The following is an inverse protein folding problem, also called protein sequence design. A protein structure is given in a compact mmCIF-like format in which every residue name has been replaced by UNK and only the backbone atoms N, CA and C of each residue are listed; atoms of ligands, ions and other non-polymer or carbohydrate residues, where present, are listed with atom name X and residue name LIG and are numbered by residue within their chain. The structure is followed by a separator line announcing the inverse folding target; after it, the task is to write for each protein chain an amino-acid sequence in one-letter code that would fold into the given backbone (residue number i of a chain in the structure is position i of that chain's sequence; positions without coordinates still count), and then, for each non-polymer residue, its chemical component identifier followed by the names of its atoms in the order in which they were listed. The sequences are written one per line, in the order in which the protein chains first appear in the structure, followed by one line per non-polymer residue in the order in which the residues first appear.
data_IF_277199937520
#
_entry.id   IF_277199937520
#
_cell.length_a   1.000
_cell.length_b   1.000
_cell.length_c   1.000
_cell.angle_alpha   90.00
_cell.angle_beta   90.00
_cell.angle_gamma   90.00
#
_symmetry.space_group_name_H-M   'P 1'
#
loop_
_entity.id
_entity.type
_entity.pdbx_description
1 polymer ?
#
# COMPACT_ATOMS: atom_id res chain seq x y z
N UNK A 1 -12.63 10.49 -11.84
CA UNK A 1 -13.07 12.12 -10.98
C UNK A 1 -12.43 12.23 -10.00
N UNK A 2 -11.39 13.49 -9.82
CA UNK A 2 -10.85 13.20 -8.79
C UNK A 2 -11.74 14.30 -8.01
N UNK A 3 -11.80 13.86 -6.90
CA UNK A 3 -13.01 14.44 -5.57
C UNK A 3 -12.12 15.63 -5.05
N UNK A 4 -12.81 16.38 -5.22
CA UNK A 4 -11.94 17.38 -3.91
C UNK A 4 -12.04 17.19 -2.48
N UNK A 5 -12.05 15.88 -1.85
CA UNK A 5 -12.15 15.21 -0.84
C UNK A 5 -10.87 14.03 -0.88
N UNK A 6 -10.29 14.22 -1.10
CA UNK A 6 -9.10 13.04 -1.64
C UNK A 6 -7.95 13.66 -0.50
N UNK A 7 -8.45 12.56 0.77
CA UNK A 7 -7.35 12.32 1.79
C UNK A 7 -5.79 12.14 1.45
N UNK A 8 -5.13 13.84 1.74
CA UNK A 8 -3.53 13.78 1.35
C UNK A 8 -2.84 13.32 2.32
N UNK A 9 -2.31 12.60 2.69
CA UNK A 9 -0.67 12.08 3.75
C UNK A 9 0.19 12.67 3.43
N UNK A 10 1.28 13.55 4.48
CA UNK A 10 2.31 13.03 4.28
C UNK A 10 2.85 11.53 4.63
N UNK A 11 4.53 11.82 4.47
CA UNK A 11 5.23 10.34 4.63
C UNK A 11 5.06 10.33 5.97
N UNK A 12 4.72 11.11 7.07
CA UNK A 12 4.91 10.66 8.49
C UNK A 12 3.42 10.25 9.01
N UNK A 13 2.71 11.30 8.13
CA UNK A 13 1.20 10.67 8.35
C UNK A 13 0.18 9.27 8.17
N UNK A 14 1.22 9.09 6.91
CA UNK A 14 0.59 7.50 6.09
C UNK A 14 1.32 6.46 7.13
N UNK A 15 2.94 6.51 7.18
CA UNK A 15 3.38 6.00 8.07
C UNK A 15 2.19 5.61 9.70
N UNK A 16 2.03 6.53 9.95
CA UNK A 16 1.48 6.42 11.45
C UNK A 16 -0.06 6.01 10.99
N UNK A 17 -0.69 6.06 9.89
CA UNK A 17 -1.59 5.72 10.00
C UNK A 17 -2.12 4.07 9.62
N UNK A 18 -1.03 3.71 8.88
CA UNK A 18 -0.81 2.69 8.87
C UNK A 18 -0.20 1.67 9.95
N UNK A 19 0.28 2.37 11.20
CA UNK A 19 1.22 1.38 12.25
C UNK A 19 2.28 0.89 11.78
N UNK A 20 3.13 1.29 10.99
CA UNK A 20 4.30 0.52 10.40
C UNK A 20 5.44 1.63 10.34
N UNK A 21 6.99 1.10 9.94
CA UNK A 21 7.99 2.36 10.23
C UNK A 21 8.60 2.97 9.50
N UNK A 22 9.67 3.27 8.96
CA UNK A 22 10.12 3.63 7.59
C UNK A 22 10.96 2.82 6.96
N UNK A 23 11.47 1.69 7.76
CA UNK A 23 12.03 0.44 7.03
C UNK A 23 11.44 -0.12 6.20
N UNK A 24 10.19 -0.74 6.63
CA UNK A 24 9.37 -1.39 6.54
C UNK A 24 8.16 -0.71 4.67
N UNK A 25 8.36 0.67 5.07
CA UNK A 25 7.72 1.79 4.27
C UNK A 25 8.35 1.34 2.61
N UNK A 26 9.95 1.93 3.48
CA UNK A 26 10.76 1.68 2.33
C UNK A 26 10.76 0.38 1.46
N UNK A 27 10.79 -0.80 1.88
CA UNK A 27 10.29 -2.14 1.91
C UNK A 27 9.53 -2.62 0.31
N UNK A 28 8.24 -1.82 1.12
CA UNK A 28 6.98 -1.95 -0.10
C UNK A 28 7.20 -1.25 -0.75
N UNK A 29 7.60 0.03 -1.15
CA UNK A 29 8.08 1.08 -1.95
C UNK A 29 8.82 0.02 -3.42
N UNK A 30 9.95 -0.28 -2.83
CA UNK A 30 11.00 -0.72 -3.99
C UNK A 30 10.24 -2.54 -4.00
N UNK A 31 9.65 -3.18 -3.15
CA UNK A 31 8.45 -3.90 -4.02
C UNK A 31 7.44 -3.66 -4.96
N UNK A 32 7.31 -3.09 -5.11
CA UNK A 32 6.36 -2.06 -5.89
C UNK A 32 4.88 -2.69 -5.40
N UNK A 33 4.75 -2.62 -4.37
CA UNK A 33 3.47 -2.14 -3.29
C UNK A 33 3.12 -1.27 -3.80
N UNK A 34 3.07 0.14 -3.58
CA UNK A 34 2.65 1.28 -4.11
C UNK A 34 4.04 1.54 -4.81
N UNK A 35 3.50 2.80 -6.20
CA UNK A 35 4.74 3.38 -6.87
C UNK A 35 4.57 4.69 -6.27
N UNK A 36 5.57 5.67 -5.86
CA UNK A 36 6.34 6.88 -5.55
C UNK A 36 7.74 7.18 -6.47
N UNK A 37 6.80 8.39 -7.56
CA UNK A 37 7.67 8.85 -8.55
C UNK A 37 9.02 9.74 -8.01
N UNK A 38 8.55 10.46 -6.76
CA UNK A 38 9.62 11.35 -6.32
C UNK A 38 9.93 10.54 -4.67
N UNK A 39 11.16 11.33 -4.47
CA UNK A 39 11.52 11.26 -2.68
C UNK A 39 10.28 10.61 -1.82
N UNK A 40 10.16 9.53 -1.47
CA UNK A 40 9.12 8.80 -0.68
C UNK A 40 8.63 10.27 0.30
N UNK A 41 9.73 10.54 1.32
CA UNK A 41 9.72 11.70 2.12
C UNK A 41 9.03 12.84 1.88
N UNK A 42 9.14 13.28 0.56
CA UNK A 42 8.77 14.69 -0.14
C UNK A 42 7.52 13.92 -0.82
N UNK A 43 6.95 13.10 -1.11
CA UNK A 43 5.64 12.92 -1.66
C UNK A 43 4.52 12.84 -0.85
N UNK A 44 3.35 13.01 -1.38
CA UNK A 44 1.75 12.92 -1.05
C UNK A 44 0.64 11.81 -1.24
N UNK A 45 0.45 11.25 -0.33
CA UNK A 45 -0.40 10.30 -0.57
C UNK A 45 -1.69 9.80 -0.08
N UNK A 46 -2.05 9.59 -1.62
CA UNK A 46 -3.99 9.46 -1.38
C UNK A 46 -4.80 8.63 -0.75
N UNK A 47 -6.11 8.44 -0.10
CA UNK A 47 -6.63 7.36 0.14
C UNK A 47 -6.91 5.98 -0.29
N UNK A 48 -6.42 5.93 -1.42
CA UNK A 48 -5.62 4.70 -2.32
C UNK A 48 -5.09 3.94 -1.75
N UNK A 49 -3.84 4.95 -1.96
CA UNK A 49 -2.64 4.16 -1.18
C UNK A 49 -2.58 4.07 -0.19
N UNK A 50 -3.48 4.85 1.21
CA UNK A 50 -3.13 4.39 2.16
C UNK A 50 -4.00 3.07 2.89
N UNK A 51 -5.29 2.79 1.65
CA UNK A 51 -6.08 1.37 2.06
C UNK A 51 -4.98 0.53 1.14
N UNK A 52 -4.41 0.88 0.74
CA UNK A 52 -3.59 -0.59 -0.43
C UNK A 52 -2.45 -1.03 0.91
N UNK A 53 -1.76 0.28 1.32
CA UNK A 53 -0.68 -0.06 2.68
C UNK A 53 -1.26 -0.57 3.77
N UNK A 54 -2.39 -0.64 3.95
CA UNK A 54 -3.27 -0.85 5.46
C UNK A 54 -3.89 -2.53 5.36
N UNK A 55 -3.69 -2.32 3.74
CA UNK A 55 -4.02 -4.22 3.48
C UNK A 55 -2.49 -4.99 3.44
N UNK A 56 -1.70 -4.47 2.61
CA UNK A 56 -0.37 -4.73 2.26
C UNK A 56 0.48 -5.20 3.92
N UNK A 57 0.36 -3.94 4.91
CA UNK A 57 0.79 -4.28 6.04
C UNK A 57 0.08 -5.46 7.15
N UNK A 58 -1.17 -5.63 6.91
CA UNK A 58 -2.31 -6.69 7.36
C UNK A 58 -1.45 -8.04 6.90
N UNK A 59 -1.54 -8.09 5.85
CA UNK A 59 -0.71 -9.16 4.95
C UNK A 59 0.42 -9.67 5.21
N UNK A 60 1.37 -8.63 5.37
CA UNK A 60 2.91 -8.80 6.00
C UNK A 60 3.14 -9.36 7.20
N UNK A 61 1.91 -8.87 8.41
CA UNK A 61 1.67 -9.47 9.69
C UNK A 61 1.16 -10.66 10.18
N UNK A 62 0.26 -10.37 9.14
CA UNK A 62 -0.58 -12.16 9.36
C UNK A 62 0.10 -13.15 9.14
N UNK A 63 0.85 -13.00 7.59
CA UNK A 63 1.18 -14.27 7.34
C UNK A 63 3.00 -14.06 7.51
N UNK A 64 3.28 -13.42 8.28
CA UNK A 64 5.20 -13.31 8.54
C UNK A 64 5.75 -12.88 7.15
N UNK A 65 4.77 -12.83 6.11
CA UNK A 65 5.44 -12.58 4.69
C UNK A 65 6.40 -11.32 4.43
N UNK A 66 7.44 -11.59 3.78
CA UNK A 66 8.21 -10.57 3.07
C UNK A 66 7.80 -9.49 2.01
N UNK A 67 8.44 -8.36 1.83
CA UNK A 67 7.79 -7.60 1.02
C UNK A 67 6.91 -7.93 -0.34
N UNK A 68 7.97 -9.03 -1.26
CA UNK A 68 8.04 -9.35 -2.07
C UNK A 68 7.32 -10.71 -2.29
N UNK A 69 6.59 -11.28 -0.91
CA UNK A 69 5.80 -12.23 -0.82
C UNK A 69 3.86 -12.04 -0.90
N UNK A 70 4.34 -10.26 -0.14
CA UNK A 70 3.29 -9.37 0.14
C UNK A 70 2.73 -8.73 -1.43
N UNK A 71 3.44 -8.96 -2.38
CA UNK A 71 3.07 -8.41 -3.15
C UNK A 71 2.01 -9.64 -4.46
N UNK A 72 2.80 -10.37 -4.13
CA UNK A 72 2.37 -11.96 -4.62
C UNK A 72 0.64 -12.11 -4.10
N UNK A 73 0.51 -12.41 -2.82
CA UNK A 73 -0.42 -12.42 -2.07
C UNK A 73 -1.61 -10.98 -2.36
N UNK A 74 -1.59 -9.99 -2.71
CA UNK A 74 -2.19 -8.73 -3.44
C UNK A 74 -2.88 -8.78 -4.60
N UNK A 75 -1.48 -9.27 -5.67
CA UNK A 75 -1.98 -9.98 -6.89
C UNK A 75 -3.09 -10.59 -7.06
N UNK A 76 -2.57 -11.85 -6.30
CA UNK A 76 -3.97 -13.25 -6.16
C UNK A 76 -5.19 -12.79 -5.49
N UNK A 77 -4.91 -11.70 -4.85
CA UNK A 77 -6.59 -11.43 -3.79
C UNK A 77 -6.81 -10.64 -5.31
N UNK A 78 -6.38 -9.55 -6.33
CA UNK A 78 -6.86 -8.38 -6.67
C UNK A 78 -7.49 -9.61 -8.12
N UNK A 79 -6.86 -10.69 -8.38
CA UNK A 79 -7.14 -11.49 -9.54
C UNK A 79 -8.47 -12.51 -9.21
N UNK A 80 -8.78 -13.00 -7.62
CA UNK A 80 -9.72 -13.44 -7.27
C UNK A 80 -10.88 -12.96 -7.01
N UNK A 81 -11.07 -11.21 -6.85
CA UNK A 81 -11.64 -10.54 -6.70
C UNK A 81 -12.27 -10.33 -8.53
N UNK A 82 -11.77 -9.95 -9.15
CA UNK A 82 -11.70 -10.05 -10.75
C UNK A 82 -12.37 -11.33 -10.74
N UNK A 83 -12.43 -12.45 -10.87
CA UNK A 83 -13.35 -13.76 -10.98
C UNK A 83 -14.43 -13.97 -10.39
N UNK A 84 -14.73 -13.37 -9.21
CA UNK A 84 -15.87 -13.59 -8.38
C UNK A 84 -16.78 -12.72 -9.43
N UNK A 85 -16.62 -11.13 -9.75
CA UNK A 85 -17.32 -10.42 -10.57
C UNK A 85 -17.98 -11.04 -12.02
N UNK A 86 -17.31 -12.10 -12.15
CA UNK A 86 -17.60 -12.94 -13.54
C UNK A 86 -17.10 -12.02 -14.43
N UNK A 87 -16.12 -11.35 -14.45
CA UNK A 87 -15.13 -10.73 -15.80
C UNK A 87 -13.72 -11.49 -16.18
#
# INVERSE_FOLDING_TARGET
MHDEHDIQLSYREIIRACGSDDNWFINIIEADIIHVSDDPQQATYDGYQLARICRAHRISRDFEASAPATVLVLQFFDELDTLRKGQ
#
